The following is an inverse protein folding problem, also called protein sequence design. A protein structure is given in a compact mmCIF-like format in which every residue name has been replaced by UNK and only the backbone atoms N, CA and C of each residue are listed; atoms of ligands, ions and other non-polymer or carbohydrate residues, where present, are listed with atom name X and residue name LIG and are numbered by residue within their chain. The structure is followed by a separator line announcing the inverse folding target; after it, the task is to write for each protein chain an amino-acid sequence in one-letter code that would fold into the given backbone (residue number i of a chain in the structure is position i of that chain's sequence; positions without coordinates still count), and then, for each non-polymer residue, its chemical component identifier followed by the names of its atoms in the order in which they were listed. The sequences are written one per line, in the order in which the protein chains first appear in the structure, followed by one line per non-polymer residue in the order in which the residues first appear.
data_IF_609139865719
#
_entry.id   IF_609139865719
#
_cell.length_a   1.000
_cell.length_b   1.000
_cell.length_c   1.000
_cell.angle_alpha   90.00
_cell.angle_beta   90.00
_cell.angle_gamma   90.00
#
_symmetry.space_group_name_H-M   'P 1'
#
loop_
_entity.id
_entity.type
_entity.pdbx_description
1 polymer ?
#
# COMPACT_ATOMS: atom_id res chain seq x y z
N UNK A 1 26.61 8.39 -7.46
CA UNK A 1 26.11 6.62 -7.27
C UNK A 1 27.18 6.17 -8.35
N UNK A 2 26.85 6.15 -9.50
CA UNK A 2 27.26 5.78 -10.80
C UNK A 2 28.99 5.48 -11.06
N UNK A 3 29.45 6.87 -10.95
CA UNK A 3 31.06 7.34 -11.27
C UNK A 3 31.34 6.88 -10.24
N UNK A 4 30.98 7.34 -8.71
CA UNK A 4 31.72 6.60 -7.29
C UNK A 4 31.97 5.10 -7.45
N UNK A 5 30.99 4.48 -7.91
CA UNK A 5 30.99 2.68 -8.04
C UNK A 5 31.67 2.19 -8.97
N UNK A 6 31.55 2.78 -10.30
CA UNK A 6 32.94 2.10 -11.78
C UNK A 6 33.15 3.36 -12.08
N UNK A 7 34.05 4.35 -11.79
CA UNK A 7 34.82 5.09 -12.76
C UNK A 7 34.42 5.69 -13.73
N UNK A 8 33.30 5.29 -13.73
CA UNK A 8 32.32 6.19 -15.50
C UNK A 8 31.11 6.53 -14.94
N UNK A 9 30.80 7.48 -16.35
CA UNK A 9 29.44 8.24 -15.80
C UNK A 9 28.97 7.61 -17.46
N UNK A 10 29.38 6.28 -17.89
CA UNK A 10 28.64 5.82 -19.25
C UNK A 10 27.62 4.86 -18.38
N UNK A 11 26.19 4.78 -18.58
CA UNK A 11 25.61 3.52 -17.40
C UNK A 11 25.35 2.68 -18.97
N UNK A 12 26.10 2.77 -20.17
CA UNK A 12 25.40 1.66 -21.17
C UNK A 12 26.40 1.94 -22.40
N UNK A 13 27.33 0.69 -22.06
CA UNK A 13 28.86 0.28 -22.62
C UNK A 13 28.83 -0.85 -22.36
N UNK A 14 29.35 -2.02 -23.68
CA UNK A 14 30.03 -3.11 -24.09
C UNK A 14 31.18 -2.92 -22.80
N UNK A 15 31.62 -2.32 -22.00
CA UNK A 15 32.57 -2.43 -20.98
C UNK A 15 32.00 -2.56 -19.97
N UNK A 16 30.83 -2.53 -19.41
CA UNK A 16 30.61 -2.63 -18.31
C UNK A 16 29.48 -3.92 -18.12
N UNK A 17 30.17 -4.98 -17.53
CA UNK A 17 29.56 -6.12 -17.37
C UNK A 17 28.11 -6.21 -16.69
N UNK A 18 27.31 -6.88 -17.45
CA UNK A 18 25.82 -7.13 -16.20
C UNK A 18 26.15 -7.56 -14.79
N UNK A 19 26.89 -8.20 -14.41
CA UNK A 19 27.36 -8.32 -13.20
C UNK A 19 26.80 -7.05 -12.43
N UNK A 20 27.65 -5.72 -12.85
CA UNK A 20 27.75 -4.43 -12.76
C UNK A 20 26.50 -3.79 -12.38
N UNK A 21 25.66 -4.12 -13.40
CA UNK A 21 24.22 -4.12 -13.54
C UNK A 21 23.54 -3.78 -11.99
N UNK A 22 24.08 -5.22 -11.80
CA UNK A 22 22.87 -6.06 -10.60
C UNK A 22 23.28 -5.24 -9.26
N UNK A 23 24.56 -4.65 -9.21
CA UNK A 23 25.12 -3.99 -8.31
C UNK A 23 24.81 -2.56 -8.48
N UNK A 24 24.46 -1.85 -9.87
CA UNK A 24 23.87 -0.57 -9.70
C UNK A 24 22.50 -0.43 -9.62
N UNK A 25 21.60 -1.66 -10.22
CA UNK A 25 19.93 -1.56 -9.92
C UNK A 25 19.79 -1.65 -8.11
N UNK A 26 20.73 -2.09 -7.49
CA UNK A 26 20.12 -2.73 -5.99
C UNK A 26 20.65 -1.03 -5.46
N UNK A 27 21.48 -0.50 -5.65
CA UNK A 27 22.17 0.73 -4.89
C UNK A 27 20.89 1.98 -5.72
N UNK A 28 20.27 2.09 -7.17
CA UNK A 28 19.58 2.62 -7.47
C UNK A 28 17.99 2.47 -6.55
N UNK A 29 17.90 1.19 -6.33
CA UNK A 29 16.62 0.81 -5.52
C UNK A 29 16.36 1.70 -4.10
N UNK A 30 17.83 0.73 -3.25
CA UNK A 30 18.08 1.60 -2.15
C UNK A 30 17.62 3.02 -1.84
N UNK A 31 18.39 3.73 -2.96
CA UNK A 31 17.93 5.24 -2.85
C UNK A 31 16.54 5.94 -3.11
N UNK A 32 16.19 4.95 -4.05
CA UNK A 32 14.92 5.25 -4.35
C UNK A 32 13.65 5.26 -3.47
N UNK A 33 13.75 3.63 -2.65
CA UNK A 33 12.67 3.31 -1.32
C UNK A 33 12.34 4.76 -0.49
N UNK A 34 13.90 5.06 0.31
CA UNK A 34 13.21 6.22 0.76
C UNK A 34 12.24 6.82 0.06
N UNK A 35 12.72 7.76 -0.70
CA UNK A 35 12.26 8.50 -1.65
C UNK A 35 10.75 8.43 -1.85
N UNK A 36 10.21 7.03 -2.33
CA UNK A 36 8.77 6.06 -2.98
C UNK A 36 8.20 6.63 -1.47
N UNK A 37 8.97 5.64 0.15
CA UNK A 37 7.96 5.78 1.28
C UNK A 37 7.20 7.14 1.50
N UNK A 38 8.66 8.18 1.52
CA UNK A 38 8.35 9.66 1.99
C UNK A 38 6.99 10.43 1.22
N UNK A 39 6.90 9.93 -0.41
CA UNK A 39 5.96 10.38 -1.22
C UNK A 39 4.52 9.82 -1.25
N UNK A 40 4.85 8.59 -0.96
CA UNK A 40 3.49 7.79 -0.58
C UNK A 40 2.61 7.56 0.79
N UNK A 41 3.70 8.16 1.79
CA UNK A 41 3.28 8.23 2.89
C UNK A 41 2.70 9.38 3.24
N UNK A 42 3.46 10.25 2.20
CA UNK A 42 2.15 11.58 2.48
C UNK A 42 0.75 11.90 1.80
N UNK A 43 0.73 11.02 0.48
CA UNK A 43 -0.39 10.54 -0.23
C UNK A 43 -0.99 10.03 0.55
N UNK A 44 -1.25 8.63 1.23
CA UNK A 44 -1.48 7.98 1.75
C UNK A 44 -2.11 8.62 3.27
N UNK A 45 -1.39 9.47 4.27
CA UNK A 45 -1.69 10.23 4.76
C UNK A 45 -3.06 11.75 4.83
N UNK A 46 -2.71 11.96 3.33
CA UNK A 46 -4.01 12.84 2.58
C UNK A 46 -5.13 12.10 2.41
N UNK A 47 -5.14 10.86 1.87
CA UNK A 47 -6.53 10.37 1.52
C UNK A 47 -6.93 9.83 3.18
N UNK A 48 -6.15 9.41 3.99
CA UNK A 48 -6.99 9.05 5.10
C UNK A 48 -7.59 10.11 6.17
N UNK A 49 -6.98 11.33 5.74
CA UNK A 49 -7.67 12.51 6.26
C UNK A 49 -8.57 13.11 5.91
N UNK A 50 -8.80 12.74 4.07
CA UNK A 50 -10.08 12.73 3.60
C UNK A 50 -10.76 12.00 4.04
N UNK A 51 -11.10 10.87 4.32
CA UNK A 51 -11.90 9.67 4.85
C UNK A 51 -12.05 10.08 5.93
N UNK A 52 -11.40 10.75 6.67
CA UNK A 52 -11.98 10.95 8.06
C UNK A 52 -13.03 12.09 8.34
N UNK A 53 -13.20 12.96 7.22
CA UNK A 53 -13.65 14.02 6.85
C UNK A 53 -14.84 13.78 6.22
N UNK A 54 -14.76 12.36 5.78
CA UNK A 54 -15.93 12.12 5.12
C UNK A 54 -16.60 11.25 5.87
N UNK A 55 -16.23 10.39 6.80
CA UNK A 55 -17.13 9.63 8.12
C UNK A 55 -17.90 11.29 9.00
N UNK A 56 -17.05 11.92 9.46
CA UNK A 56 -17.56 13.13 9.82
C UNK A 56 -19.47 13.73 9.27
N UNK A 57 -18.75 14.08 7.65
CA UNK A 57 -19.83 14.27 6.50
C UNK A 57 -20.92 13.39 7.09
N UNK A 58 -20.72 12.16 7.24
CA UNK A 58 -22.13 10.76 7.38
C UNK A 58 -22.71 11.37 8.90
N UNK A 59 -22.61 12.46 10.06
CA UNK A 59 -24.04 13.16 10.40
C UNK A 59 -24.70 13.60 9.85
N UNK A 60 -24.07 14.92 8.72
CA UNK A 60 -25.23 15.58 7.79
C UNK A 60 -25.76 14.05 6.71
N UNK A 61 -25.30 13.29 6.12
CA UNK A 61 -25.58 12.40 5.47
C UNK A 61 -25.57 11.08 5.66
N UNK A 62 -26.34 10.58 5.90
CA UNK A 62 -26.51 9.11 7.05
C UNK A 62 -25.96 7.69 6.40
N UNK A 63 -25.99 8.02 4.44
CA UNK A 63 -25.82 7.24 3.60
C UNK A 63 -24.19 7.02 3.55
N UNK A 64 -23.43 8.15 4.04
CA UNK A 64 -22.25 7.96 3.82
C UNK A 64 -21.68 7.60 5.06
N UNK A 65 -22.09 7.42 6.38
CA UNK A 65 -21.48 6.81 7.15
C UNK A 65 -22.03 5.10 6.67
N UNK A 66 -22.91 4.89 6.74
CA UNK A 66 -23.82 3.64 6.43
C UNK A 66 -22.39 3.08 5.33
N UNK A 67 -22.03 3.71 3.85
CA UNK A 67 -21.13 3.13 2.77
C UNK A 67 -19.91 3.05 3.89
N UNK A 68 -19.35 3.79 4.16
CA UNK A 68 -18.07 4.09 5.18
C UNK A 68 -17.73 2.54 5.74
N UNK A 69 -19.03 2.42 6.87
CA UNK A 69 -18.89 1.50 7.63
C UNK A 69 -18.81 0.30 7.15
N UNK A 70 -19.55 -0.23 6.17
CA UNK A 70 -19.87 -1.40 4.94
C UNK A 70 -18.88 -1.69 4.55
N UNK A 71 -18.01 -0.84 3.80
CA UNK A 71 -16.57 -0.88 3.10
C UNK A 71 -15.73 -1.45 3.69
N UNK A 72 -15.46 -0.71 5.23
CA UNK A 72 -14.74 -1.47 6.44
C UNK A 72 -14.80 -2.60 6.85
N UNK A 73 -16.34 -3.20 7.38
CA UNK A 73 -16.66 -4.53 7.36
C UNK A 73 -16.05 -5.02 6.56
N UNK A 74 -16.23 -5.35 5.05
CA UNK A 74 -16.16 -5.98 3.81
C UNK A 74 -14.34 -6.07 3.83
N UNK A 75 -13.77 -5.01 4.23
CA UNK A 75 -12.43 -5.16 3.70
C UNK A 75 -12.22 -4.28 2.04
N UNK A 76 -12.89 -3.49 2.39
CA UNK A 76 -12.63 -2.82 0.82
C UNK A 76 -12.70 -1.43 0.76
N UNK A 77 -12.28 -1.27 1.90
CA UNK A 77 -11.95 0.12 2.56
C UNK A 77 -10.76 1.33 1.88
N UNK A 78 -10.12 2.43 2.17
CA UNK A 78 -8.99 2.43 2.47
C UNK A 78 -7.56 2.10 2.92
N UNK A 79 -7.98 1.47 4.16
CA UNK A 79 -7.37 1.54 5.05
C UNK A 79 -6.91 0.05 5.36
N UNK A 80 -7.75 -1.12 4.52
CA UNK A 80 -7.15 -2.27 4.48
C UNK A 80 -6.92 -2.38 2.99
N UNK A 81 -6.74 -1.53 1.91
CA UNK A 81 -6.18 -1.08 0.84
C UNK A 81 -4.64 -0.58 0.62
N UNK A 82 -4.38 0.53 1.69
CA UNK A 82 -3.34 0.71 2.17
C UNK A 82 -2.45 -0.08 2.82
N UNK A 83 -2.83 -1.11 3.16
CA UNK A 83 -2.21 -2.33 4.16
C UNK A 83 -1.46 -3.36 3.23
N UNK A 84 -2.51 -3.61 2.20
CA UNK A 84 -2.30 -4.61 1.05
C UNK A 84 -0.61 -4.01 0.43
N UNK A 85 -1.59 -2.72 0.52
CA UNK A 85 -0.36 -2.33 -0.97
C UNK A 85 0.75 -2.21 -0.50
N UNK A 86 1.15 -1.90 1.24
CA UNK A 86 2.37 -2.14 1.57
C UNK A 86 3.19 -3.09 1.37
N UNK A 87 2.50 -3.92 2.07
CA UNK A 87 2.77 -5.89 2.42
C UNK A 87 3.09 -6.01 0.70
N UNK A 88 2.49 -5.51 -0.17
CA UNK A 88 2.17 -6.31 -1.56
C UNK A 88 3.72 -5.31 -2.10
N UNK A 89 4.02 -4.06 -1.69
CA UNK A 89 5.60 -3.40 -2.69
C UNK A 89 6.89 -3.55 -1.22
N UNK A 90 6.67 -4.24 0.02
CA UNK A 90 7.20 -4.97 0.88
C UNK A 90 7.56 -6.23 -0.10
N UNK A 91 7.05 -6.86 -0.09
CA UNK A 91 7.21 -8.00 -1.55
C UNK A 91 7.60 -7.82 -2.32
N UNK A 92 7.43 -6.99 -3.36
CA UNK A 92 8.28 -6.65 -4.62
C UNK A 92 9.67 -6.53 -4.61
N UNK A 93 9.95 -5.44 -3.51
CA UNK A 93 11.47 -5.41 -2.80
C UNK A 93 12.19 -6.59 -2.38
N UNK A 94 11.68 -7.16 -1.85
CA UNK A 94 11.95 -8.75 -1.67
C UNK A 94 12.22 -9.66 -3.17
N UNK A 95 11.73 -9.30 -4.09
CA UNK A 95 11.42 -10.03 -5.38
C UNK A 95 13.01 -9.49 -6.14
N UNK A 96 12.96 -7.98 -6.19
CA UNK A 96 14.33 -7.37 -6.98
C UNK A 96 15.24 -7.30 -6.26
N UNK A 97 15.61 -7.07 -4.99
CA UNK A 97 16.70 -7.47 -4.63
C UNK A 97 17.21 -8.81 -4.78
N UNK A 98 16.41 -9.85 -4.49
CA UNK A 98 16.35 -11.79 -4.99
C UNK A 98 16.88 -11.59 -6.25
N UNK A 99 16.50 -10.89 -7.22
CA UNK A 99 17.05 -11.03 -8.44
C UNK A 99 18.06 -9.95 -8.59
N UNK A 100 18.16 -9.02 -8.34
CA UNK A 100 19.52 -7.87 -8.51
C UNK A 100 21.04 -8.50 -8.00
N UNK A 101 20.56 -9.53 -7.08
CA UNK A 101 21.91 -10.42 -6.14
C UNK A 101 22.39 -11.83 -7.17
N UNK A 102 21.05 -12.19 -7.82
CA UNK A 102 20.85 -13.28 -8.73
C UNK A 102 21.75 -12.90 -10.01
N UNK A 103 21.50 -11.65 -10.17
CA UNK A 103 22.20 -11.09 -11.49
C UNK A 103 23.49 -10.75 -11.18
N UNK A 104 23.96 -10.42 -10.09
CA UNK A 104 25.25 -10.29 -9.70
C UNK A 104 26.43 -11.36 -9.59
N UNK A 105 25.79 -12.31 -9.21
CA UNK A 105 25.89 -13.91 -8.85
C UNK A 105 26.53 -14.62 -9.94
N UNK A 106 25.33 -14.63 -11.10
CA UNK A 106 25.47 -15.43 -12.09
C UNK A 106 25.71 -14.73 -13.74
N UNK A 107 25.45 -13.55 -13.64
CA UNK A 107 25.77 -12.71 -14.88
C UNK A 107 27.27 -13.06 -15.26
N UNK A 108 27.12 -13.12 -16.66
CA UNK A 108 28.51 -13.36 -17.46
C UNK A 108 29.10 -12.30 -17.20
N UNK A 109 30.72 -12.17 -16.29
CA UNK A 109 31.51 -11.07 -15.83
C UNK A 109 32.40 -10.51 -17.31
N UNK A 110 32.57 -11.61 -18.49
CA UNK A 110 33.87 -11.00 -19.56
C UNK A 110 32.70 -10.89 -20.35
N UNK A 111 31.54 -11.05 -21.24
CA UNK A 111 30.93 -10.07 -21.48
C UNK A 111 30.65 -9.97 -22.96
N UNK A 112 30.80 -11.00 -23.38
CA UNK A 112 29.93 -11.50 -24.81
C UNK A 112 28.78 -11.65 -24.87
N UNK A 113 28.50 -12.17 -23.79
CA UNK A 113 27.05 -12.36 -23.70
C UNK A 113 26.24 -12.26 -22.20
N UNK A 114 26.46 -10.62 -21.83
CA UNK A 114 25.87 -10.02 -20.99
C UNK A 114 24.61 -9.76 -20.95
N UNK A 115 23.55 -9.63 -22.15
CA UNK A 115 22.32 -10.06 -22.14
C UNK A 115 21.82 -11.30 -22.28
N UNK A 116 22.40 -11.74 -22.23
CA UNK A 116 21.81 -13.40 -22.29
C UNK A 116 21.60 -14.12 -20.53
N UNK A 117 21.74 -13.41 -19.91
CA UNK A 117 20.84 -13.43 -18.89
C UNK A 117 19.81 -13.69 -18.50
N UNK A 118 19.70 -14.95 -18.26
CA UNK A 118 18.00 -15.69 -17.96
C UNK A 118 17.63 -16.35 -15.79
N UNK A 119 17.19 -16.04 -15.80
CA UNK A 119 16.89 -16.40 -13.85
C UNK A 119 16.17 -18.01 -14.47
N UNK A 120 16.89 -18.26 -13.79
CA UNK A 120 16.62 -20.19 -13.96
C UNK A 120 15.30 -20.24 -12.48
N UNK A 121 15.01 -22.03 -13.34
CA UNK A 121 13.41 -22.13 -12.14
C UNK A 121 13.62 -22.17 -10.86
N UNK A 122 15.11 -22.47 -10.69
CA UNK A 122 15.65 -22.70 -9.34
C UNK A 122 15.75 -21.43 -8.34
N UNK A 123 16.16 -20.20 -9.12
CA UNK A 123 16.07 -19.32 -8.60
C UNK A 123 14.42 -18.69 -8.23
N UNK A 124 13.54 -19.11 -9.24
CA UNK A 124 12.18 -18.68 -9.37
C UNK A 124 11.36 -19.37 -7.87
N UNK A 125 11.96 -21.04 -7.90
CA UNK A 125 11.69 -21.38 -6.77
C UNK A 125 12.16 -20.71 -5.24
N UNK A 126 13.25 -19.96 -5.17
CA UNK A 126 13.26 -19.24 -4.03
C UNK A 126 12.89 -18.48 -3.77
N UNK A 127 11.96 -17.61 -4.69
CA UNK A 127 11.18 -16.26 -4.20
C UNK A 127 9.85 -16.57 -3.40
N UNK A 128 9.62 -15.80 -2.11
CA UNK A 128 8.81 -16.15 -1.30
C UNK A 128 7.53 -16.09 -1.79
N UNK A 129 6.56 -16.58 -1.49
CA UNK A 129 5.06 -16.47 -1.59
C UNK A 129 4.09 -15.08 -1.15
N UNK A 130 3.93 -14.52 -1.86
CA UNK A 130 2.94 -13.50 -1.24
C UNK A 130 1.95 -14.23 -0.29
N UNK A 131 2.51 -13.85 1.02
CA UNK A 131 1.54 -14.24 2.07
C UNK A 131 1.08 -13.00 2.87
N UNK A 132 -0.13 -12.45 2.23
CA UNK A 132 -1.11 -11.60 3.00
C UNK A 132 -2.09 -12.24 3.31
N UNK A 133 -2.12 -11.88 5.09
CA UNK A 133 -3.18 -11.75 5.93
C UNK A 133 -4.37 -10.65 6.10
N UNK A 134 -5.29 -10.44 5.72
CA UNK A 134 -6.14 -9.26 5.99
C UNK A 134 -6.49 -9.29 7.32
N UNK A 135 -6.48 -7.38 7.86
CA UNK A 135 -6.80 -7.65 8.98
C UNK A 135 -8.38 -8.16 9.67
N UNK A 136 -8.40 -8.90 10.92
CA UNK A 136 -9.74 -9.52 11.05
C UNK A 136 -10.72 -8.39 11.61
N UNK A 137 -11.86 -8.77 11.50
CA UNK A 137 -13.09 -8.34 11.77
C UNK A 137 -13.41 -7.34 13.47
N UNK A 138 -12.49 -7.60 14.13
CA UNK A 138 -12.50 -7.10 15.63
C UNK A 138 -11.72 -5.73 15.05
N UNK A 139 -10.53 -5.94 14.07
CA UNK A 139 -9.57 -4.47 13.87
C UNK A 139 -10.46 -3.63 12.91
N UNK A 140 -11.25 -4.12 11.59
CA UNK A 140 -12.00 -3.82 10.99
C UNK A 140 -13.54 -2.54 11.99
N UNK A 141 -13.56 -3.37 12.50
CA UNK A 141 -15.02 -2.86 13.89
C UNK A 141 -13.98 -1.56 14.40
N UNK A 142 -13.13 -2.00 14.90
CA UNK A 142 -12.20 -0.70 15.96
C UNK A 142 -11.65 0.51 14.98
N UNK A 143 -11.43 0.21 13.50
CA UNK A 143 -11.01 0.91 12.83
C UNK A 143 -12.14 2.04 13.06
N UNK A 144 -13.49 1.32 12.59
CA UNK A 144 -14.61 1.81 12.06
C UNK A 144 -15.75 2.57 12.69
N UNK A 145 -15.31 2.48 14.24
CA UNK A 145 -15.30 3.02 15.64
C UNK A 145 -16.65 4.25 15.47
N UNK A 146 -15.91 5.19 14.23
CA UNK A 146 -16.27 6.61 14.42
C UNK A 146 -17.16 6.65 13.45
N UNK A 147 -17.18 5.87 12.02
CA UNK A 147 -19.03 5.24 11.49
C UNK A 147 -19.84 5.02 12.29
N UNK A 148 -19.54 3.98 12.80
CA UNK A 148 -20.38 3.06 13.72
C UNK A 148 -20.96 4.45 14.93
N UNK A 149 -20.10 5.23 15.00
CA UNK A 149 -20.64 5.94 16.59
C UNK A 149 -21.42 6.99 15.60
N UNK A 150 -20.98 7.50 14.79
CA UNK A 150 -21.90 8.58 13.59
C UNK A 150 -23.51 7.85 13.23
N UNK A 151 -23.44 6.65 13.16
CA UNK A 151 -24.93 6.12 12.54
C UNK A 151 -25.59 5.78 13.83
N UNK A 152 -24.70 5.38 15.31
CA UNK A 152 -25.60 5.12 16.53
C UNK A 152 -26.09 7.07 17.20
N UNK A 153 -25.46 7.93 16.75
CA UNK A 153 -25.87 9.10 17.26
C UNK A 153 -27.24 9.23 16.02
N UNK A 154 -26.80 9.52 14.82
CA UNK A 154 -27.69 9.65 13.73
C UNK A 154 -29.05 8.94 14.07
N UNK A 155 -29.29 7.15 14.72
CA UNK A 155 -30.45 6.69 14.94
C UNK A 155 -30.90 7.20 16.20
N UNK A 156 -30.37 7.35 17.33
CA UNK A 156 -30.89 8.19 18.64
C UNK A 156 -31.61 9.17 18.26
N UNK A 157 -30.89 10.83 17.54
CA UNK A 157 -31.73 11.77 16.69
C UNK A 157 -32.81 11.86 16.13
N UNK A 158 -32.85 10.39 15.45
CA UNK A 158 -33.96 10.31 14.58
C UNK A 158 -35.01 9.97 15.24
N UNK A 159 -35.21 8.81 16.52
CA UNK A 159 -35.86 8.62 17.30
C UNK A 159 -36.11 9.81 18.13
N UNK A 160 -35.59 10.25 18.86
CA UNK A 160 -36.03 11.81 19.24
C UNK A 160 -36.77 12.35 18.54
N UNK A 161 -36.44 12.68 17.57
CA UNK A 161 -37.73 13.81 16.72
C UNK A 161 -38.60 13.27 16.51
N UNK A 162 -38.81 11.59 16.04
CA UNK A 162 -40.16 10.25 15.85
C UNK A 162 -41.16 11.01 17.00
N UNK A 163 -40.14 10.81 18.01
CA UNK A 163 -41.15 10.68 19.77
C UNK A 163 -41.91 12.39 19.71
N UNK A 164 -40.56 13.32 19.90
CA UNK A 164 -41.50 14.20 19.70
C UNK A 164 -42.45 14.81 18.91
N UNK A 165 -42.14 14.73 17.57
CA UNK A 165 -43.34 14.59 16.66
C UNK A 165 -44.55 14.21 16.80
N UNK A 166 -44.65 12.58 17.60
CA UNK A 166 -45.79 12.14 17.86
C UNK A 166 -46.35 12.69 19.18
N UNK A 167 -45.51 13.43 19.78
CA UNK A 167 -46.20 13.48 21.42
C UNK A 167 -46.44 14.82 20.74
N UNK A 168 -46.28 15.97 20.29
CA UNK A 168 -46.76 17.01 19.77
C UNK A 168 -48.27 17.09 19.03
N UNK A 169 -48.24 16.01 18.41
CA UNK A 169 -49.48 15.44 17.17
C UNK A 169 -50.36 15.04 18.50
N UNK A 170 -50.41 14.64 19.58
CA UNK A 170 -51.21 14.25 20.65
C UNK A 170 -51.66 15.08 21.72
N UNK A 171 -50.80 16.80 21.83
CA UNK A 171 -51.23 17.51 22.45
C UNK A 171 -51.87 18.57 21.35
N UNK A 172 -52.04 18.32 20.31
CA UNK A 172 -53.29 19.37 20.00
C UNK A 172 -54.57 18.75 19.24
#
# INVERSE_FOLDING_TARGET
VWQQNFGTTERWGRDVPLSKWGIALRLDDQASYPVYDRHYGRLWDTWEQQQKVQEWSGLLLPLLAVRSFSMGMAGTDFSHHRRFTTAAELHRRSIQDLMSKDLVAHADPLGDRHFSYQATPELWATVPPFDYHPPGAGWALRHQARSFLVLCVGLLLAAAFAAFATLRQRAL
#
